data_IF_741013140683
#
_entry.id   IF_741013140683
#
_cell.length_a   1.000
_cell.length_b   1.000
_cell.length_c   1.000
_cell.angle_alpha   90.00
_cell.angle_beta   90.00
_cell.angle_gamma   90.00
#
_symmetry.space_group_name_H-M   'P 1'
#
loop_
_entity.id
_entity.type
_entity.pdbx_description
1 polymer ?
#
# COMPACT_ATOMS: atom_id res chain seq x y z
N UNK A 1 0.15 -30.79 25.99
CA UNK A 1 -1.56 -30.50 26.31
C UNK A 1 -2.49 -30.07 24.67
N UNK A 2 -2.75 -30.92 24.21
CA UNK A 2 -3.55 -30.73 22.99
C UNK A 2 -3.50 -29.87 21.85
N UNK A 3 -2.53 -29.96 20.84
CA UNK A 3 -2.22 -29.46 19.51
C UNK A 3 -3.36 -29.92 19.10
N UNK A 4 -3.85 -29.39 17.82
CA UNK A 4 -4.82 -30.37 17.02
C UNK A 4 -5.29 -29.56 16.04
N UNK A 5 -4.61 -29.65 14.44
CA UNK A 5 -4.74 -28.91 13.53
C UNK A 5 -5.79 -28.37 13.44
N UNK A 6 -5.30 -27.21 12.51
CA UNK A 6 -6.09 -25.74 11.50
C UNK A 6 -5.24 -26.20 10.22
N UNK A 7 -5.62 -27.56 9.61
CA UNK A 7 -5.06 -27.76 8.01
C UNK A 7 -7.04 -27.36 7.31
N UNK A 8 -6.77 -26.38 6.47
CA UNK A 8 -8.06 -26.28 6.21
C UNK A 8 -9.13 -24.94 6.32
N UNK A 9 -8.21 -23.41 6.24
CA UNK A 9 -8.77 -22.47 6.03
C UNK A 9 -8.16 -21.71 4.67
N UNK A 10 -9.21 -21.85 4.09
CA UNK A 10 -9.19 -21.05 2.74
C UNK A 10 -8.17 -20.01 2.12
N UNK A 11 -7.34 -19.48 1.61
CA UNK A 11 -6.55 -18.43 1.80
C UNK A 11 -7.05 -17.10 2.05
N UNK A 12 -8.68 -16.75 1.93
CA UNK A 12 -9.30 -15.81 1.80
C UNK A 12 -9.99 -15.33 3.24
N UNK A 13 -9.97 -16.23 4.03
CA UNK A 13 -10.58 -16.55 5.57
C UNK A 13 -10.93 -15.38 6.17
N UNK A 14 -10.10 -14.69 6.05
CA UNK A 14 -9.75 -13.06 7.05
C UNK A 14 -9.60 -11.88 6.03
N UNK A 15 -10.52 -11.49 6.37
CA UNK A 15 -10.20 -10.02 5.79
C UNK A 15 -9.21 -8.75 6.28
N UNK A 16 -8.76 -8.12 4.71
CA UNK A 16 -7.24 -7.45 5.20
C UNK A 16 -6.97 -7.08 6.25
N UNK A 17 -8.35 -6.37 6.90
CA UNK A 17 -8.05 -5.58 7.98
C UNK A 17 -7.73 -6.16 9.70
N UNK A 18 -7.85 -7.82 9.41
CA UNK A 18 -7.79 -8.58 10.69
C UNK A 18 -6.62 -9.18 10.65
N UNK A 19 -5.83 -9.70 9.91
CA UNK A 19 -4.31 -9.68 9.82
C UNK A 19 -3.54 -8.53 10.47
N UNK A 20 -3.66 -7.41 10.02
CA UNK A 20 -2.58 -6.05 10.73
C UNK A 20 -2.38 -6.55 12.00
N UNK A 21 -3.47 -6.20 12.67
CA UNK A 21 -3.44 -6.45 14.20
C UNK A 21 -2.59 -7.47 14.65
N UNK A 22 -2.67 -8.96 14.14
CA UNK A 22 -2.12 -9.61 14.37
C UNK A 22 -0.80 -9.68 13.82
N UNK A 23 -0.38 -9.36 13.34
CA UNK A 23 1.10 -8.99 12.62
C UNK A 23 1.95 -8.11 13.61
N UNK A 24 0.86 -6.93 13.91
CA UNK A 24 1.42 -5.91 15.02
C UNK A 24 2.24 -6.77 16.07
N UNK A 25 1.14 -7.24 16.91
CA UNK A 25 1.54 -8.04 18.14
C UNK A 25 3.05 -8.84 18.06
N UNK A 26 3.56 -9.02 16.81
CA UNK A 26 4.44 -10.24 16.29
C UNK A 26 5.55 -9.76 15.86
N UNK A 27 5.95 -8.64 15.82
CA UNK A 27 7.05 -7.89 14.78
C UNK A 27 7.47 -6.50 15.29
N UNK A 28 8.23 -6.21 15.71
CA UNK A 28 8.92 -5.26 16.58
C UNK A 28 9.46 -3.78 15.52
N UNK A 29 9.82 -4.01 14.40
CA UNK A 29 10.72 -3.27 13.79
C UNK A 29 9.74 -3.00 12.24
N UNK A 30 9.54 -4.03 11.30
CA UNK A 30 8.71 -3.71 10.15
C UNK A 30 7.75 -2.82 10.22
N UNK A 31 7.39 -2.14 9.25
CA UNK A 31 6.22 -1.67 8.60
C UNK A 31 5.47 -1.98 7.98
N UNK A 32 4.42 -1.91 8.71
CA UNK A 32 3.15 -2.31 8.52
C UNK A 32 1.93 -1.54 7.69
N UNK A 33 2.17 -2.14 5.76
CA UNK A 33 0.80 -1.33 5.33
C UNK A 33 -0.06 -1.78 5.04
N UNK A 34 -0.92 -1.12 4.30
CA UNK A 34 -2.14 -1.89 3.80
C UNK A 34 -2.22 -1.70 1.99
N UNK A 35 -2.54 -2.51 1.66
CA UNK A 35 -2.88 -2.81 -0.04
C UNK A 35 -4.15 -3.57 -0.77
N UNK A 36 -5.67 -2.68 -0.29
CA UNK A 36 -5.88 -1.38 0.30
C UNK A 36 -6.71 -1.20 0.64
N UNK A 37 -6.82 -0.05 2.17
CA UNK A 37 -8.01 0.49 3.07
C UNK A 37 -8.77 0.90 1.52
N UNK A 38 -10.21 0.63 1.43
CA UNK A 38 -11.14 1.16 0.98
C UNK A 38 -11.98 2.47 1.38
N UNK A 39 -11.35 3.70 1.75
CA UNK A 39 -12.19 4.82 1.70
C UNK A 39 -13.25 5.23 1.62
N UNK A 40 -13.72 4.86 0.10
CA UNK A 40 -15.25 5.03 -0.43
C UNK A 40 -16.52 3.98 0.45
N UNK A 41 -15.78 2.82 0.84
CA UNK A 41 -16.42 1.97 0.90
C UNK A 41 -16.92 2.56 2.87
N UNK A 42 -16.27 2.92 3.99
CA UNK A 42 -16.76 2.91 5.23
C UNK A 42 -16.68 4.74 5.64
N UNK A 43 -17.46 4.70 6.56
CA UNK A 43 -16.90 6.20 7.26
C UNK A 43 -15.78 6.48 7.35
N UNK A 44 -15.20 7.88 7.31
CA UNK A 44 -13.87 8.30 7.58
C UNK A 44 -13.51 7.97 9.14
N UNK A 45 -14.27 8.45 9.94
CA UNK A 45 -14.15 8.67 11.43
C UNK A 45 -13.87 7.01 11.77
N UNK A 46 -14.30 5.79 11.18
CA UNK A 46 -14.16 4.40 11.55
C UNK A 46 -12.87 3.84 11.21
N UNK A 47 -12.22 4.54 9.54
CA UNK A 47 -11.03 4.11 9.03
C UNK A 47 -9.93 4.87 10.30
N UNK A 48 -10.79 5.98 10.57
CA UNK A 48 -9.59 6.97 11.62
C UNK A 48 -8.86 6.56 13.33
N UNK A 49 -10.08 6.07 13.52
CA UNK A 49 -9.86 5.35 14.33
C UNK A 49 -9.18 4.05 14.63
N UNK A 50 -9.35 2.86 13.56
CA UNK A 50 -8.61 2.11 13.44
C UNK A 50 -7.42 2.09 13.12
N UNK A 51 -7.06 2.96 12.20
CA UNK A 51 -5.68 3.22 11.67
C UNK A 51 -4.96 4.06 13.19
N UNK A 52 -5.49 4.69 13.78
CA UNK A 52 -5.30 5.63 14.91
C UNK A 52 -4.61 4.64 15.97
N UNK A 53 -5.60 3.67 15.96
CA UNK A 53 -5.54 2.28 17.57
C UNK A 53 -4.56 1.60 16.77
N UNK A 54 -4.60 1.07 15.55
CA UNK A 54 -3.14 0.20 14.77
C UNK A 54 -2.23 1.35 14.87
N UNK A 55 -1.60 2.52 14.47
CA UNK A 55 -0.53 2.92 15.14
C UNK A 55 0.13 3.07 16.24
N UNK A 56 -0.79 3.49 17.15
CA UNK A 56 -0.55 3.06 18.96
C UNK A 56 0.04 1.99 18.86
N UNK A 57 -0.72 0.88 18.66
CA UNK A 57 -0.47 -0.36 18.89
C UNK A 57 0.85 -1.15 17.65
N UNK A 58 1.27 -0.62 17.00
CA UNK A 58 2.50 -0.88 16.68
C UNK A 58 3.58 -0.08 16.89
N UNK A 59 3.17 1.13 17.45
CA UNK A 59 4.55 2.49 18.02
C UNK A 59 4.90 3.11 16.47
N UNK A 60 3.95 3.46 15.91
CA UNK A 60 4.07 4.25 14.51
C UNK A 60 4.87 3.29 13.27
N UNK A 61 4.62 2.36 13.00
CA UNK A 61 4.73 1.87 12.17
C UNK A 61 4.02 1.34 10.75
N UNK A 62 2.71 2.28 11.10
CA UNK A 62 1.56 1.89 9.96
C UNK A 62 1.61 2.90 8.77
N UNK A 63 1.35 1.66 7.44
CA UNK A 63 1.83 3.12 6.10
C UNK A 63 0.05 2.66 5.96
N UNK A 64 -0.46 3.54 5.92
CA UNK A 64 -1.82 3.56 4.86
C UNK A 64 -1.69 3.48 3.42
N UNK A 65 -2.33 2.21 3.08
CA UNK A 65 -2.21 2.00 1.55
C UNK A 65 -4.07 2.45 1.36
N UNK A 66 -4.30 3.51 0.51
CA UNK A 66 -6.02 3.89 0.67
C UNK A 66 -5.97 3.95 -1.41
N UNK A 67 -7.56 3.68 -1.42
CA UNK A 67 -7.97 3.36 -2.69
C UNK A 67 -9.91 3.63 -2.33
N UNK A 68 -10.38 4.11 -4.01
CA UNK A 68 -11.85 4.17 -4.00
C UNK A 68 -12.07 3.08 -3.74
N UNK A 69 -11.48 1.61 -4.11
CA UNK A 69 -12.61 0.40 -4.35
C UNK A 69 -12.87 0.35 -5.98
N UNK A 70 -12.55 -1.25 -6.52
CA UNK A 70 -12.92 -1.78 -7.45
C UNK A 70 -14.56 -2.56 -8.21
N UNK A 71 -14.43 -3.32 -6.78
CA UNK A 71 -15.47 -4.16 -6.56
C UNK A 71 -16.99 -3.17 -6.12
N UNK A 72 -17.73 -3.78 -7.31
CA UNK A 72 -18.30 -3.25 -7.43
C UNK A 72 -19.86 -3.71 -6.96
N UNK A 73 -19.63 -4.88 -6.30
CA UNK A 73 -20.90 -5.72 -5.61
C UNK A 73 -21.06 -5.31 -4.43
N UNK A 74 -20.11 -4.71 -3.72
CA UNK A 74 -19.97 -4.69 -2.47
C UNK A 74 -20.58 -3.41 -1.82
N UNK A 75 -20.34 -2.07 -3.09
CA UNK A 75 -21.20 -0.86 -2.81
C UNK A 75 -22.48 -1.15 -2.32
N UNK A 76 -23.63 -1.76 -2.98
CA UNK A 76 -24.83 -1.34 -2.41
C UNK A 76 -25.14 -2.48 -1.48
N UNK A 77 -24.06 -3.24 -0.90
CA UNK A 77 -24.38 -3.56 0.95
C UNK A 77 -23.90 -2.65 1.52
N UNK A 78 -22.74 -1.78 1.24
CA UNK A 78 -23.15 -0.53 2.06
C UNK A 78 -24.19 0.62 2.22
N UNK A 79 -25.24 0.52 1.16
CA UNK A 79 -25.98 1.23 0.63
C UNK A 79 -25.38 2.86 -0.17
N UNK A 80 -24.44 2.48 -1.17
CA UNK A 80 -23.65 3.81 -1.65
C UNK A 80 -23.61 3.00 -3.15
N UNK A 81 -23.87 4.49 -3.97
CA UNK A 81 -23.69 3.81 -5.67
C UNK A 81 -22.15 3.87 -6.02
N UNK A 82 -21.37 2.94 -6.90
CA UNK A 82 -20.29 2.57 -6.78
C UNK A 82 -19.78 3.88 -7.87
N UNK A 83 -20.52 4.75 -8.63
CA UNK A 83 -20.53 5.61 -9.21
C UNK A 83 -19.71 6.82 -8.94
N UNK A 84 -20.28 7.30 -7.90
CA UNK A 84 -19.77 8.39 -6.79
C UNK A 84 -18.54 8.01 -6.14
N UNK A 85 -17.75 6.49 -6.28
CA UNK A 85 -16.61 6.48 -5.37
C UNK A 85 -15.17 7.57 -5.52
N UNK A 86 -15.25 8.31 -6.51
CA UNK A 86 -14.06 9.22 -6.67
C UNK A 86 -14.51 10.30 -5.86
N UNK A 87 -15.33 10.75 -6.37
CA UNK A 87 -15.62 11.80 -5.19
C UNK A 87 -15.67 11.62 -3.65
N UNK A 88 -16.57 10.63 -3.48
CA UNK A 88 -16.56 9.94 -1.98
C UNK A 88 -15.05 9.28 -1.44
N UNK A 89 -14.26 8.88 -2.23
CA UNK A 89 -12.92 9.03 -1.89
C UNK A 89 -12.24 10.18 -1.56
N UNK A 90 -12.18 11.24 -2.52
CA UNK A 90 -11.73 12.41 -1.75
C UNK A 90 -12.11 12.77 -0.96
N UNK A 91 -13.44 13.11 -0.05
CA UNK A 91 -14.06 13.57 0.46
C UNK A 91 -13.97 13.11 1.83
N UNK A 92 -13.71 11.68 1.64
CA UNK A 92 -12.86 10.92 2.95
C UNK A 92 -11.68 11.12 3.58
N UNK A 93 -10.91 11.53 2.30
CA UNK A 93 -9.34 11.74 2.49
C UNK A 93 -9.33 13.07 3.53
N UNK A 94 -10.06 13.85 2.66
CA UNK A 94 -10.21 15.56 3.32
C UNK A 94 -10.40 15.38 5.39
N UNK A 95 -11.77 14.12 5.08
CA UNK A 95 -12.25 14.10 6.64
C UNK A 95 -11.98 13.84 7.21
N UNK A 96 -10.72 12.51 7.00
CA UNK A 96 -9.82 11.48 7.37
C UNK A 96 -8.33 12.50 7.93
N UNK A 97 -8.43 13.50 7.48
CA UNK A 97 -6.97 14.82 7.38
C UNK A 97 -7.50 15.06 8.53
N UNK A 98 -8.29 15.95 8.71
CA UNK A 98 -9.19 17.23 9.39
C UNK A 98 -9.44 16.30 11.01
N UNK A 99 -9.36 14.95 10.89
CA UNK A 99 -9.86 14.07 12.48
C UNK A 99 -8.21 14.00 12.51
N UNK A 100 -7.39 13.54 12.39
CA UNK A 100 -5.90 13.16 12.49
C UNK A 100 -5.02 14.81 13.29
N UNK A 101 -5.86 16.21 12.01
CA UNK A 101 -4.53 17.07 12.84
C UNK A 101 -5.18 17.73 14.20
N UNK A 102 -6.29 17.37 14.67
CA UNK A 102 -6.55 17.13 16.09
C UNK A 102 -7.30 18.51 16.43
N UNK A 103 -7.76 19.30 15.76
CA UNK A 103 -8.28 20.40 15.54
C UNK A 103 -9.80 20.11 16.36
N UNK A 104 -10.16 21.21 17.14
CA UNK A 104 -11.84 20.64 17.57
C UNK A 104 -12.25 21.66 16.97
N UNK A 105 -12.16 21.87 15.42
CA UNK A 105 -12.74 22.31 14.61
C UNK A 105 -14.33 21.45 13.76
N UNK A 106 -15.46 22.50 14.09
CA UNK A 106 -16.16 21.50 13.04
C UNK A 106 -16.18 21.18 11.54
N UNK A 107 -16.29 19.93 11.80
CA UNK A 107 -15.81 18.77 10.29
C UNK A 107 -17.08 19.08 9.50
N UNK A 108 -17.56 19.76 8.25
CA UNK A 108 -18.61 19.56 7.60
C UNK A 108 -18.59 19.28 6.00
N UNK A 109 -19.35 18.08 5.88
CA UNK A 109 -18.67 17.52 4.80
C UNK A 109 -19.81 16.82 4.45
N UNK A 110 -19.97 16.63 2.61
CA UNK A 110 -21.20 15.64 2.19
C UNK A 110 -21.54 14.14 2.86
N UNK A 111 -20.36 13.89 4.10
CA UNK A 111 -20.55 12.13 3.96
C UNK A 111 -20.70 12.52 5.89
N UNK A 112 -21.38 13.78 6.54
CA UNK A 112 -21.72 13.66 7.65
C UNK A 112 -21.48 15.44 8.35
N UNK A 113 -21.74 16.01 9.68
CA UNK A 113 -21.23 16.97 10.20
C UNK A 113 -20.62 15.75 11.22
N UNK A 114 -19.72 16.83 12.21
CA UNK A 114 -18.99 16.43 13.05
C UNK A 114 -18.93 17.98 13.97
N UNK A 115 -19.25 18.27 15.03
CA UNK A 115 -19.28 19.33 16.26
C UNK A 115 -17.74 18.82 16.76
N UNK A 116 -17.14 19.96 17.28
CA UNK A 116 -16.20 19.75 18.62
C UNK A 116 -15.79 18.35 18.94
N UNK A 117 -15.32 17.87 18.60
CA UNK A 117 -14.91 16.42 18.68
C UNK A 117 -13.65 15.95 18.07
N UNK A 118 -12.42 15.29 19.14
CA UNK A 118 -11.16 14.92 19.30
C UNK A 118 -11.08 13.79 19.09
N UNK A 119 -10.66 12.83 18.23
CA UNK A 119 -10.29 11.73 17.73
C UNK A 119 -9.27 11.68 18.90
N UNK A 120 -9.73 10.08 19.52
CA UNK A 120 -8.23 9.00 20.61
C UNK A 120 -8.68 7.77 19.50
N UNK A 121 -7.53 7.55 19.82
CA UNK A 121 -6.09 7.39 20.47
C UNK A 121 -5.67 8.87 18.82
N UNK A 122 -4.22 9.31 19.50
CA UNK A 122 -3.75 10.20 18.28
C UNK A 122 -3.06 8.86 17.81
N UNK A 123 -2.47 9.62 16.89
CA UNK A 123 -1.34 8.93 15.97
C UNK A 123 0.05 9.03 16.51
N UNK A 124 1.50 8.34 16.38
CA UNK A 124 2.26 8.87 17.10
C UNK A 124 2.57 9.39 17.01
N UNK A 125 2.87 9.77 15.76
CA UNK A 125 3.86 10.96 15.19
C UNK A 125 3.01 11.93 14.81
N UNK A 126 1.53 11.92 14.78
CA UNK A 126 0.67 12.78 15.05
C UNK A 126 -0.15 13.09 13.59
N UNK A 127 0.08 12.21 12.15
CA UNK A 127 -0.06 11.73 11.24
C UNK A 127 0.23 10.10 10.92
N UNK A 128 -0.55 9.87 9.62
CA UNK A 128 -0.34 8.69 9.33
C UNK A 128 -0.16 8.63 7.73
N UNK A 129 0.94 8.08 7.80
CA UNK A 129 1.19 8.13 5.96
C UNK A 129 0.24 7.36 5.15
N UNK A 130 -0.55 8.31 4.35
CA UNK A 130 -1.50 7.78 3.22
C UNK A 130 -1.11 7.82 1.61
N UNK A 131 -0.60 6.30 1.16
CA UNK A 131 -0.15 6.11 0.11
C UNK A 131 -1.44 5.65 -1.04
N UNK A 132 -1.57 6.35 -1.90
CA UNK A 132 -2.96 6.42 -2.71
C UNK A 132 -2.84 5.02 -4.47
N UNK A 133 -3.43 4.17 -4.20
CA UNK A 133 -3.55 3.11 -4.67
C UNK A 133 -4.01 3.19 -6.43
N UNK A 134 -3.16 2.64 -7.13
CA UNK A 134 -3.74 3.49 -8.48
C UNK A 134 -4.05 4.66 -8.49
N UNK A 135 -5.38 5.44 -9.44
CA UNK A 135 -5.94 6.75 -9.87
C UNK A 135 -6.90 6.53 -8.54
N UNK A 136 -7.20 5.55 -7.81
CA UNK A 136 -8.60 5.95 -7.13
C UNK A 136 -9.37 6.70 -7.06
N UNK A 137 -9.68 7.07 -9.27
CA UNK A 137 -10.23 7.88 -9.72
C UNK A 137 -9.96 8.87 -9.36
N UNK A 138 -9.22 9.70 -9.36
CA UNK A 138 -8.65 11.10 -9.30
C UNK A 138 -7.59 11.21 -10.53
N UNK A 139 -7.35 12.75 -10.57
CA UNK A 139 -6.41 13.32 -11.44
C UNK A 139 -4.52 12.76 -10.88
N UNK A 140 -3.78 13.24 -11.49
CA UNK A 140 -2.40 13.05 -11.37
C UNK A 140 -2.10 14.15 -10.46
N UNK A 141 -2.73 15.62 -10.43
CA UNK A 141 -3.31 16.75 -9.87
C UNK A 141 -3.22 16.36 -8.76
N UNK A 142 -4.43 15.45 -8.52
CA UNK A 142 -5.32 16.03 -7.07
C UNK A 142 -4.01 14.72 -6.45
N UNK A 143 -3.57 13.80 -7.14
CA UNK A 143 -2.64 12.61 -6.46
C UNK A 143 -0.95 13.57 -5.80
N UNK A 144 -0.90 14.51 -6.66
CA UNK A 144 0.73 15.12 -6.87
C UNK A 144 0.39 16.00 -5.54
N UNK A 145 -1.18 16.97 -5.05
CA UNK A 145 -1.43 17.79 -3.82
C UNK A 145 -2.02 16.96 -2.85
N UNK A 146 -2.65 15.47 -2.77
CA UNK A 146 -3.18 14.95 -1.41
C UNK A 146 -1.95 13.86 -1.13
N UNK A 147 -1.75 12.81 -1.81
CA UNK A 147 -1.09 11.91 -1.54
C UNK A 147 0.31 11.75 -1.38
N UNK A 148 0.83 10.95 -0.06
CA UNK A 148 1.87 10.90 0.91
C UNK A 148 3.12 10.04 -0.07
N UNK A 149 2.02 9.27 -0.32
CA UNK A 149 3.19 8.24 -1.95
C UNK A 149 1.96 8.02 -2.65
N UNK A 150 2.62 6.99 -3.81
CA UNK A 150 2.09 6.67 -5.14
C UNK A 150 2.36 5.13 -5.27
N UNK A 151 1.60 4.21 -5.08
CA UNK A 151 1.30 2.68 -4.87
C UNK A 151 0.46 2.61 -6.49
N UNK A 152 1.26 1.92 -7.28
CA UNK A 152 1.07 1.53 -8.70
C UNK A 152 0.95 0.16 -9.41
N UNK A 153 0.53 -0.67 -10.14
CA UNK A 153 0.90 -1.70 -10.35
C UNK A 153 1.65 -1.69 -11.68
N UNK A 154 2.81 -2.80 -11.83
CA UNK A 154 3.56 -2.70 -12.49
C UNK A 154 2.94 -2.65 -13.84
N UNK A 155 3.31 -2.62 -15.13
CA UNK A 155 3.49 -3.19 -16.43
C UNK A 155 4.30 -4.31 -17.00
N UNK A 156 4.07 -5.25 -18.03
CA UNK A 156 5.10 -5.77 -18.15
C UNK A 156 6.68 -6.01 -18.05
N UNK A 157 6.76 -6.97 -16.35
CA UNK A 157 8.49 -7.00 -15.45
C UNK A 157 9.09 -7.95 -16.22
N UNK A 158 8.80 -9.08 -17.50
CA UNK A 158 9.25 -9.73 -17.96
C UNK A 158 10.40 -9.25 -19.46
N UNK A 159 10.28 -7.76 -19.50
CA UNK A 159 10.95 -7.51 -20.21
C UNK A 159 11.37 -5.57 -20.20
N UNK A 160 11.85 -4.95 -20.35
CA UNK A 160 12.48 -3.45 -20.02
C UNK A 160 11.64 -2.67 -20.19
N UNK A 161 10.58 -2.89 -21.34
CA UNK A 161 9.00 -2.00 -21.40
C UNK A 161 8.46 -1.63 -20.47
N UNK A 162 8.36 -2.42 -19.54
CA UNK A 162 7.57 -2.44 -17.99
C UNK A 162 8.40 -0.92 -17.49
N UNK A 163 9.28 -1.51 -16.69
CA UNK A 163 9.94 -0.34 -15.81
C UNK A 163 10.18 0.90 -16.63
N UNK A 164 10.68 0.84 -18.09
CA UNK A 164 10.33 2.35 -18.80
C UNK A 164 9.20 3.13 -18.66
N UNK A 165 7.98 2.28 -19.22
CA UNK A 165 6.59 2.81 -18.86
C UNK A 165 6.37 3.26 -17.58
N UNK A 166 7.16 2.43 -16.16
CA UNK A 166 6.69 2.81 -14.87
C UNK A 166 7.68 4.38 -15.23
N UNK A 167 8.62 4.11 -15.30
CA UNK A 167 9.69 5.46 -15.07
C UNK A 167 8.89 6.82 -15.54
N UNK A 168 8.00 6.49 -16.55
CA UNK A 168 7.55 8.09 -17.00
C UNK A 168 6.18 8.07 -16.00
N UNK A 169 5.07 7.12 -15.86
CA UNK A 169 4.22 7.74 -15.17
C UNK A 169 5.18 8.31 -13.43
N UNK A 170 5.85 7.58 -13.35
CA UNK A 170 6.92 8.15 -11.63
C UNK A 170 7.37 9.28 -11.86
N UNK A 171 7.67 9.94 -13.45
CA UNK A 171 7.98 11.14 -13.56
C UNK A 171 6.77 12.41 -13.42
N UNK A 172 5.55 11.66 -14.55
CA UNK A 172 4.42 12.60 -14.90
C UNK A 172 3.83 13.12 -13.44
N UNK A 173 3.49 12.05 -12.12
CA UNK A 173 2.94 11.84 -10.85
C UNK A 173 4.09 13.05 -10.18
N UNK A 174 5.34 12.91 -10.00
CA UNK A 174 6.38 13.88 -9.52
C UNK A 174 6.68 15.22 -10.06
N UNK A 175 6.46 15.60 -11.30
CA UNK A 175 6.12 16.51 -11.47
C UNK A 175 4.67 17.83 -11.30
N UNK A 176 3.66 17.07 -10.75
CA UNK A 176 2.58 17.29 -10.49
C UNK A 176 2.30 17.19 -8.76
N UNK A 177 3.44 17.15 -8.42
CA UNK A 177 4.11 17.41 -6.41
C UNK A 177 4.09 18.84 -6.48
N UNK A 178 3.40 19.87 -5.83
CA UNK A 178 3.63 20.92 -5.43
C UNK A 178 4.92 20.96 -4.63
N UNK A 179 5.45 22.21 -4.83
CA UNK A 179 7.13 22.07 -4.22
C UNK A 179 7.98 21.21 -4.64
N UNK A 180 8.18 20.46 -5.30
CA UNK A 180 9.11 18.73 -5.76
C UNK A 180 9.60 18.41 -4.64
N UNK A 181 8.63 18.24 -3.31
CA UNK A 181 8.75 17.77 -1.97
C UNK A 181 8.75 15.99 -2.98
N UNK A 182 10.17 15.41 -1.72
CA UNK A 182 10.29 13.94 -1.63
C UNK A 182 8.99 13.10 -1.53
N UNK A 183 8.21 12.27 -2.30
CA UNK A 183 6.99 11.22 -1.91
C UNK A 183 7.18 9.57 -2.52
N UNK A 184 7.22 8.70 -1.75
CA UNK A 184 7.81 7.48 -1.95
C UNK A 184 6.39 6.59 -3.00
N UNK A 185 6.99 5.98 -4.11
CA UNK A 185 6.52 5.48 -5.27
C UNK A 185 6.85 3.83 -4.56
N UNK A 186 5.66 3.27 -4.92
CA UNK A 186 5.63 1.93 -4.64
C UNK A 186 4.79 1.45 -5.34
N UNK A 187 5.56 -0.18 -5.41
CA UNK A 187 5.07 -1.10 -7.04
C UNK A 187 5.22 -2.48 -6.15
N UNK A 188 4.47 -3.67 -7.36
CA UNK A 188 4.14 -5.00 -6.22
C UNK A 188 4.04 -5.61 -7.16
N UNK A 189 5.28 -6.89 -7.63
CA UNK A 189 4.62 -8.32 -8.30
C UNK A 189 4.76 -9.52 -7.41
N UNK A 190 4.21 -10.39 -8.49
CA UNK A 190 3.37 -11.92 -7.70
C UNK A 190 4.50 -12.47 -8.56
N UNK A 191 5.40 -13.40 -7.38
CA UNK A 191 6.72 -13.94 -7.65
C UNK A 191 6.47 -15.35 -7.90
N UNK A 192 7.21 -16.61 -8.79
CA UNK A 192 7.29 -17.44 -8.73
C UNK A 192 8.98 -18.06 -8.82
N UNK A 193 9.38 -17.48 -7.54
CA UNK A 193 10.71 -17.79 -7.82
C UNK A 193 11.79 -18.86 -7.86
N UNK A 194 12.48 -19.24 -8.75
CA UNK A 194 13.07 -20.54 -9.42
C UNK A 194 13.58 -20.75 -9.00
N UNK A 195 14.12 -22.47 -8.84
CA UNK A 195 15.17 -22.88 -8.54
C UNK A 195 16.65 -22.11 -9.06
N UNK A 196 16.50 -22.74 -10.78
CA UNK A 196 17.60 -22.11 -11.23
C UNK A 196 17.69 -20.68 -11.33
N UNK A 197 18.85 -19.98 -10.54
CA UNK A 197 18.98 -18.68 -10.07
C UNK A 197 18.60 -17.67 -11.44
N UNK A 198 19.43 -18.56 -12.94
CA UNK A 198 19.23 -17.79 -14.38
C UNK A 198 17.61 -17.96 -15.01
N UNK A 199 16.95 -18.45 -14.17
CA UNK A 199 16.00 -18.79 -14.99
C UNK A 199 15.00 -17.51 -15.59
N UNK A 200 14.59 -17.36 -16.85
CA UNK A 200 14.43 -16.65 -17.52
C UNK A 200 13.04 -15.39 -16.92
N UNK A 201 12.87 -13.95 -16.76
CA UNK A 201 11.86 -13.32 -16.52
C UNK A 201 10.92 -13.99 -17.35
N UNK A 202 9.76 -14.57 -17.09
CA UNK A 202 8.62 -15.70 -17.80
C UNK A 202 7.54 -15.55 -17.45
N UNK A 203 7.10 -14.31 -18.07
CA UNK A 203 4.72 -13.94 -17.68
C UNK A 203 4.28 -15.82 -17.81
N UNK A 204 3.90 -15.87 -16.21
CA UNK A 204 2.99 -16.88 -16.31
C UNK A 204 1.45 -16.17 -15.90
N UNK A 205 0.15 -16.49 -16.19
CA UNK A 205 -0.67 -16.40 -15.97
C UNK A 205 -1.59 -14.84 -16.61
N UNK A 206 -1.13 -14.94 -18.28
CA UNK A 206 -1.53 -13.42 -18.78
C UNK A 206 -0.53 -12.91 -18.28
N UNK A 207 0.74 -12.64 -17.40
CA UNK A 207 1.39 -12.00 -17.14
C UNK A 207 0.92 -11.23 -15.33
N UNK A 208 0.36 -12.13 -15.02
CA UNK A 208 -0.42 -11.64 -14.12
C UNK A 208 0.85 -12.14 -12.40
N UNK A 209 1.80 -13.35 -12.54
CA UNK A 209 2.69 -14.04 -12.20
C UNK A 209 3.82 -13.80 -12.93
N UNK A 210 5.54 -13.25 -11.81
CA UNK A 210 6.37 -13.47 -12.91
C UNK A 210 6.87 -14.39 -12.30
N UNK A 211 7.43 -15.86 -12.97
CA UNK A 211 8.59 -16.93 -12.63
C UNK A 211 9.97 -16.45 -13.30
N UNK A 212 10.68 -16.54 -12.25
CA UNK A 212 11.66 -16.14 -12.48
C UNK A 212 13.35 -16.76 -11.73
N UNK A 213 14.49 -16.65 -12.28
CA UNK A 213 15.38 -17.11 -10.87
C UNK A 213 15.72 -15.79 -10.21
N UNK A 214 16.41 -15.61 -8.95
CA UNK A 214 16.94 -14.58 -8.34
C UNK A 214 17.20 -13.64 -9.41
N UNK A 215 18.74 -13.85 -9.97
CA UNK A 215 19.30 -12.64 -10.85
C UNK A 215 18.35 -11.85 -11.74
N UNK A 216 17.41 -12.56 -12.19
CA UNK A 216 16.51 -11.69 -13.08
C UNK A 216 15.45 -11.45 -12.12
N UNK A 217 15.26 -11.13 -11.29
CA UNK A 217 14.94 -10.75 -9.87
C UNK A 217 15.41 -9.52 -9.69
N UNK A 218 16.93 -9.51 -8.79
CA UNK A 218 17.16 -8.55 -9.06
C UNK A 218 17.90 -7.61 -10.05
N UNK A 219 17.76 -7.73 -11.36
CA UNK A 219 17.77 -6.96 -11.97
C UNK A 219 16.00 -5.99 -12.43
N UNK A 220 15.26 -7.07 -12.60
CA UNK A 220 14.14 -6.00 -12.48
C UNK A 220 13.79 -5.00 -10.85
N UNK A 221 14.70 -5.26 -10.18
CA UNK A 221 14.78 -4.61 -8.82
C UNK A 221 15.71 -3.11 -9.09
N UNK A 222 16.44 -3.61 -10.17
CA UNK A 222 17.46 -2.36 -10.62
C UNK A 222 17.07 -1.36 -11.35
N UNK A 223 16.19 -2.03 -12.41
CA UNK A 223 15.14 -1.74 -13.64
C UNK A 223 14.48 -0.15 -12.63
N UNK A 224 14.09 -1.33 -11.44
CA UNK A 224 12.39 -0.44 -11.07
C UNK A 224 12.90 0.88 -9.85
N UNK A 225 14.75 0.87 -9.29
CA UNK A 225 14.93 1.80 -8.95
C UNK A 225 15.55 2.15 -9.56
N UNK A 226 16.07 2.45 -10.30
CA UNK A 226 16.16 3.23 -12.02
C UNK A 226 15.11 4.26 -12.63
N UNK A 227 13.74 3.41 -12.47
CA UNK A 227 12.21 4.01 -12.45
C UNK A 227 11.70 4.60 -11.68
N UNK A 228 12.82 5.29 -10.37
CA UNK A 228 12.20 5.81 -9.11
C UNK A 228 11.47 5.17 -8.08
N UNK A 229 11.33 3.86 -8.32
CA UNK A 229 10.39 3.23 -7.64
C UNK A 229 11.44 2.99 -5.78
N UNK A 230 10.22 3.57 -4.88
CA UNK A 230 10.95 3.20 -3.43
C UNK A 230 10.70 1.98 -2.58
N UNK A 231 10.02 1.63 -2.87
CA UNK A 231 9.45 -0.07 -2.46
C UNK A 231 9.02 -1.07 -3.35
N UNK A 232 9.15 -2.02 -3.13
CA UNK A 232 8.80 -3.23 -4.21
C UNK A 232 7.95 -4.38 -2.93
N UNK A 233 6.75 -4.38 -3.38
CA UNK A 233 6.01 -5.81 -2.80
C UNK A 233 5.94 -7.28 -3.46
N UNK A 234 6.82 -7.69 -2.79
CA UNK A 234 6.81 -9.17 -3.22
C UNK A 234 6.10 -9.94 -2.55
N UNK A 235 5.21 -10.99 -3.51
CA UNK A 235 3.94 -11.60 -3.42
C UNK A 235 4.15 -13.14 -3.83
N UNK A 236 3.66 -14.31 -2.64
CA UNK A 236 4.41 -15.35 -3.36
C UNK A 236 3.57 -16.29 -2.93
N UNK A 237 2.36 -16.08 -2.86
CA UNK A 237 1.00 -16.93 -2.63
C UNK A 237 1.02 -17.44 -3.48
N UNK A 238 1.02 -17.62 -5.03
CA UNK A 238 1.05 -18.38 -6.31
C UNK A 238 2.59 -18.79 -6.62
N UNK A 239 3.54 -19.31 -5.74
CA UNK A 239 5.22 -19.41 -6.15
C UNK A 239 4.74 -21.24 -5.88
N UNK A 240 5.21 -22.01 -6.73
CA UNK A 240 5.55 -23.39 -6.23
C UNK A 240 6.63 -23.51 -4.84
N UNK A 241 7.61 -23.24 -4.73
CA UNK A 241 8.68 -23.46 -4.01
C UNK A 241 7.74 -23.10 -2.45
N UNK A 242 8.04 -23.69 -1.71
CA UNK A 242 7.63 -23.67 -0.23
C UNK A 242 8.35 -21.88 0.34
N UNK A 243 6.85 -21.05 0.86
CA UNK A 243 8.00 -19.55 1.15
C UNK A 243 8.78 -19.33 1.88
N UNK A 244 8.87 -20.34 2.63
CA UNK A 244 10.16 -20.40 3.77
C UNK A 244 11.28 -20.42 2.68
N UNK A 245 11.56 -21.26 2.39
CA UNK A 245 12.38 -21.15 1.31
C UNK A 245 12.76 -20.16 0.49
N UNK A 246 11.89 -19.53 -0.18
CA UNK A 246 11.90 -18.19 -1.03
C UNK A 246 12.18 -17.45 -0.41
N UNK A 247 11.85 -17.20 1.10
CA UNK A 247 12.05 -15.72 2.11
C UNK A 247 13.26 -16.10 2.63
N UNK A 248 13.82 -17.07 2.73
CA UNK A 248 15.52 -17.30 3.00
C UNK A 248 16.19 -16.81 1.74
N UNK A 249 16.06 -17.51 0.23
CA UNK A 249 16.92 -17.04 -0.62
C UNK A 249 16.65 -15.46 -1.01
N UNK A 250 15.24 -14.77 -0.43
CA UNK A 250 15.57 -13.70 -1.25
C UNK A 250 16.14 -12.88 0.53
N UNK A 251 16.48 -13.33 1.78
CA UNK A 251 17.05 -12.74 2.47
C UNK A 251 18.37 -12.67 2.44
N UNK A 252 18.80 -13.68 1.75
CA UNK A 252 20.85 -14.15 1.81
C UNK A 252 21.22 -13.72 0.31
N UNK A 253 20.30 -13.91 -0.83
CA UNK A 253 20.91 -13.23 -1.80
C UNK A 253 20.38 -11.69 -2.26
N UNK A 254 19.21 -11.48 -1.72
CA UNK A 254 18.49 -10.62 -2.47
C UNK A 254 18.56 -8.99 -1.82
N UNK A 255 18.39 -9.07 -0.61
CA UNK A 255 18.16 -7.99 0.41
C UNK A 255 19.00 -7.49 0.64
N UNK A 256 20.37 -8.32 0.74
CA UNK A 256 21.86 -7.45 1.44
C UNK A 256 22.12 -6.59 -0.35
N UNK A 257 21.49 -6.45 -1.34
CA UNK A 257 21.49 -5.84 -2.15
C UNK A 257 21.08 -4.02 -2.58
N UNK A 258 20.00 -4.50 -1.86
CA UNK A 258 18.74 -3.39 -1.31
C UNK A 258 18.23 -3.30 0.14
N UNK A 259 19.00 -2.75 0.83
CA UNK A 259 19.15 -2.81 2.73
C UNK A 259 18.40 -1.48 2.45
N UNK A 260 17.66 -1.55 3.79
CA UNK A 260 17.14 -0.33 4.42
C UNK A 260 17.42 0.63 4.54
N UNK A 261 17.17 1.57 3.74
CA UNK A 261 17.70 3.52 3.41
C UNK A 261 17.20 4.19 4.75
N UNK A 262 17.65 4.71 5.68
CA UNK A 262 17.31 5.93 6.02
C UNK A 262 16.57 7.54 5.55
N UNK A 263 15.10 7.04 5.08
CA UNK A 263 14.50 7.87 4.43
C UNK A 263 14.82 9.50 4.50
N UNK A 264 14.63 10.52 3.79
CA UNK A 264 14.84 11.55 3.83
C UNK A 264 13.81 12.25 4.89
N UNK A 265 13.76 13.38 5.71
CA UNK A 265 12.67 13.83 7.11
C UNK A 265 11.52 14.18 5.83
N UNK A 266 10.21 13.78 6.31
CA UNK A 266 9.05 13.82 5.62
C UNK A 266 8.70 15.64 5.55
N UNK A 267 8.69 16.28 4.62
CA UNK A 267 8.37 17.46 4.80
C UNK A 267 6.53 18.04 5.41
N UNK A 268 6.74 18.85 6.12
CA UNK A 268 5.26 19.36 6.76
C UNK A 268 4.59 19.73 6.06
N UNK A 269 3.16 18.85 5.41
CA UNK A 269 2.39 19.04 4.20
C UNK A 269 1.50 20.25 5.17
N UNK A 270 0.81 20.65 4.12
CA UNK A 270 0.00 21.91 4.44
C UNK A 270 -1.11 21.23 3.59
N UNK A 271 -2.14 20.61 3.97
CA UNK A 271 -3.34 20.66 3.30
C UNK A 271 -4.39 20.72 4.55
#
# INVERSE_FOLDING_TARGET
>A
MLYRSIRHAPPSAYGRYRKTPYLTAHTRKIALATGSAIFALRHPIDLAKAAASLDCLSGGRLVLGIASGDRRVEFPAYGLPHENRGERFAQSVDYFRKLLAGHAEPIHSPLGKLDSARLLPNPVTGQIPLLVTGSARQSLQWLGEQADGWITYPEATHNILGPRRLAEKVRAWRAAIPGGGFRPHVTNEWIDLDEDPNFPRTPQQGGYVLRTGRNGLIELLHDWREAGVNHAALGMQMAQRPPLEIIQELAEEVLPLFPSLTGPEPHAQTW
#
